data_IF_816221359863
#
_entry.id   IF_816221359863
#
_cell.length_a   1.000
_cell.length_b   1.000
_cell.length_c   1.000
_cell.angle_alpha   90.00
_cell.angle_beta   90.00
_cell.angle_gamma   90.00
#
_symmetry.space_group_name_H-M   'P 1'
#
loop_
_entity.id
_entity.type
_entity.pdbx_description
1 polymer ?
#
# COMPACT_ATOMS: atom_id res chain seq x y z
N UNK A 1 -0.80 -23.40 18.69
CA UNK A 1 0.33 -24.42 17.23
C UNK A 1 -0.79 -23.50 16.27
N UNK A 2 -2.01 -23.62 16.31
CA UNK A 2 -2.85 -22.27 15.07
C UNK A 2 -2.13 -21.14 15.02
N UNK A 3 -1.94 -20.35 16.77
CA UNK A 3 -1.90 -18.78 16.55
C UNK A 3 -0.58 -18.61 15.80
N UNK A 4 0.23 -19.22 16.73
CA UNK A 4 2.24 -19.22 16.31
C UNK A 4 2.15 -19.29 14.40
N UNK A 5 1.43 -19.82 13.74
CA UNK A 5 1.31 -19.51 12.42
C UNK A 5 0.61 -18.33 11.71
N UNK A 6 -0.06 -18.04 12.52
CA UNK A 6 -0.73 -17.19 11.93
C UNK A 6 -0.09 -15.36 12.21
N UNK A 7 0.58 -15.32 13.47
CA UNK A 7 1.65 -14.57 14.10
C UNK A 7 2.81 -14.53 12.87
N UNK A 8 3.44 -15.67 12.43
CA UNK A 8 4.31 -15.53 11.56
C UNK A 8 3.96 -15.06 10.45
N UNK A 9 2.61 -15.55 9.76
CA UNK A 9 2.27 -15.09 8.54
C UNK A 9 2.19 -13.80 8.67
N UNK A 10 1.48 -13.31 9.68
CA UNK A 10 0.99 -11.47 9.85
C UNK A 10 2.55 -10.76 9.64
N UNK A 11 3.01 -11.36 10.44
CA UNK A 11 4.88 -10.42 10.83
C UNK A 11 5.15 -10.33 8.83
N UNK A 12 4.97 -11.89 8.17
CA UNK A 12 6.09 -11.43 7.00
C UNK A 12 4.53 -10.45 6.27
N UNK A 13 3.69 -10.84 6.45
CA UNK A 13 2.64 -9.70 5.69
C UNK A 13 3.42 -8.15 5.73
N UNK A 14 3.36 -7.88 6.92
CA UNK A 14 3.88 -6.42 8.00
C UNK A 14 5.28 -6.14 7.53
N UNK A 15 6.15 -7.12 7.19
CA UNK A 15 7.53 -6.83 6.54
C UNK A 15 7.51 -6.46 5.59
N UNK A 16 7.01 -7.60 4.42
CA UNK A 16 7.00 -7.27 3.17
C UNK A 16 5.91 -5.84 2.81
N UNK A 17 4.85 -5.49 3.55
CA UNK A 17 4.29 -4.09 3.34
C UNK A 17 5.26 -2.70 3.49
N UNK A 18 5.41 -3.14 4.77
CA UNK A 18 7.34 -2.04 5.24
C UNK A 18 8.25 -1.83 3.89
N UNK A 19 8.60 -3.02 3.88
CA UNK A 19 9.77 -3.03 2.10
C UNK A 19 9.02 -1.85 1.24
N UNK A 20 7.82 -2.68 0.39
CA UNK A 20 7.25 -1.65 -0.42
C UNK A 20 7.03 -0.41 0.17
N UNK A 21 6.77 -0.12 1.27
CA UNK A 21 6.48 1.34 1.22
C UNK A 21 7.09 2.25 1.14
N UNK A 22 8.44 1.18 1.84
CA UNK A 22 9.85 2.52 1.62
C UNK A 22 10.28 2.76 0.55
N UNK A 23 10.34 1.38 -0.59
CA UNK A 23 10.67 1.66 -1.99
C UNK A 23 9.49 2.44 -2.85
N UNK A 24 8.74 2.49 -2.54
CA UNK A 24 7.60 3.83 -3.29
C UNK A 24 7.97 4.89 -3.01
N UNK A 25 8.03 4.97 -1.58
CA UNK A 25 8.13 6.01 -1.15
C UNK A 25 10.06 6.75 -1.53
N UNK A 26 10.89 5.92 -1.72
CA UNK A 26 12.24 6.14 -2.22
C UNK A 26 12.27 6.72 -4.22
N UNK A 27 11.29 5.69 -4.33
CA UNK A 27 11.25 6.52 -5.84
C UNK A 27 10.78 7.67 -6.20
N UNK A 28 9.97 8.16 -5.09
CA UNK A 28 8.85 9.14 -5.40
C UNK A 28 9.56 10.66 -5.19
N UNK A 29 10.81 9.81 -3.94
CA UNK A 29 11.57 11.16 -3.62
C UNK A 29 12.53 11.57 -4.27
N UNK A 30 12.90 10.17 -5.72
CA UNK A 30 13.91 9.97 -6.76
C UNK A 30 12.94 10.87 -7.84
N UNK A 31 11.83 11.36 -7.94
CA UNK A 31 10.77 11.63 -8.99
C UNK A 31 10.89 10.54 -10.16
N UNK A 32 11.38 9.21 -9.85
CA UNK A 32 11.07 8.41 -10.35
C UNK A 32 9.62 7.19 -10.68
N UNK A 33 8.81 7.84 -9.90
CA UNK A 33 7.58 7.23 -9.78
C UNK A 33 6.35 8.28 -9.47
N UNK A 34 5.80 8.88 -10.04
CA UNK A 34 4.09 9.34 -9.79
C UNK A 34 3.14 8.98 -8.74
N UNK A 35 3.40 9.80 -7.65
CA UNK A 35 2.91 8.38 -6.68
C UNK A 35 1.37 8.38 -6.44
N UNK A 36 0.98 9.34 -6.72
CA UNK A 36 -0.45 9.87 -7.19
C UNK A 36 -1.19 9.50 -8.28
N UNK A 37 -0.45 9.21 -8.94
CA UNK A 37 -0.69 8.26 -10.81
C UNK A 37 -0.85 7.14 -9.98
N UNK A 38 0.25 6.08 -9.07
CA UNK A 38 -0.12 4.56 -8.87
C UNK A 38 -1.19 4.06 -7.57
N UNK A 39 -1.34 5.08 -7.09
CA UNK A 39 -2.32 5.48 -5.89
C UNK A 39 -3.80 5.28 -6.49
N UNK A 40 -3.84 6.04 -7.26
CA UNK A 40 -5.09 5.84 -8.69
C UNK A 40 -5.29 4.52 -8.58
N UNK A 41 -4.05 4.09 -9.54
CA UNK A 41 -3.98 3.17 -10.43
C UNK A 41 -4.39 1.71 -9.64
N UNK A 42 -3.81 1.87 -8.19
CA UNK A 42 -4.17 0.91 -7.38
C UNK A 42 -5.54 0.83 -7.01
N UNK A 43 -6.38 1.64 -6.58
CA UNK A 43 -7.59 2.00 -6.24
C UNK A 43 -8.41 1.23 -7.22
N UNK A 44 -8.44 1.76 -8.76
CA UNK A 44 -9.11 1.24 -10.23
C UNK A 44 -8.54 -0.27 -10.10
N UNK A 45 -7.55 -1.01 -9.55
CA UNK A 45 -6.94 -2.31 -9.63
C UNK A 45 -8.23 -2.71 -8.70
N UNK A 46 -7.88 -2.47 -7.46
CA UNK A 46 -8.66 -2.72 -6.46
C UNK A 46 -10.11 -2.69 -6.95
N UNK A 47 -10.97 -1.97 -7.46
CA UNK A 47 -12.18 -1.91 -7.78
C UNK A 47 -12.78 -3.15 -8.84
N UNK A 48 -11.84 -3.36 -9.72
CA UNK A 48 -11.99 -4.23 -10.69
C UNK A 48 -11.67 -5.96 -10.05
N UNK A 49 -10.68 -6.05 -9.20
CA UNK A 49 -10.54 -7.30 -8.24
C UNK A 49 -12.34 -7.55 -7.74
N UNK A 50 -12.99 -6.63 -7.33
CA UNK A 50 -14.04 -6.42 -6.15
C UNK A 50 -15.47 -7.21 -7.01
N UNK A 51 -14.78 -7.26 -8.06
CA UNK A 51 -15.98 -8.01 -9.05
C UNK A 51 -15.66 -9.17 -9.33
N UNK A 52 -14.50 -10.05 -8.50
CA UNK A 52 -14.51 -11.19 -8.74
C UNK A 52 -14.70 -12.32 -7.75
N UNK A 53 -15.54 -13.12 -7.19
CA UNK A 53 -15.93 -13.76 -6.00
C UNK A 53 -14.78 -14.10 -5.68
N UNK A 54 -14.63 -14.09 -4.09
CA UNK A 54 -13.40 -14.57 -3.37
C UNK A 54 -12.38 -13.55 -3.13
N UNK A 55 -12.19 -12.65 -3.81
CA UNK A 55 -11.05 -11.15 -4.27
C UNK A 55 -11.25 -10.07 -3.03
N UNK A 56 -12.70 -10.09 -2.79
CA UNK A 56 -13.13 -8.78 -1.95
C UNK A 56 -11.84 -8.18 -1.30
N UNK A 57 -11.53 -9.26 -0.26
CA UNK A 57 -10.85 -8.92 1.13
C UNK A 57 -9.58 -8.22 0.21
N UNK A 58 -9.07 -9.34 -0.56
CA UNK A 58 -7.73 -8.46 -1.44
C UNK A 58 -7.82 -6.76 -2.13
N UNK A 59 -9.27 -6.89 -2.88
CA UNK A 59 -9.30 -5.44 -3.25
C UNK A 59 -9.42 -4.50 -1.62
N UNK A 60 -9.69 -4.93 -0.94
CA UNK A 60 -9.82 -3.42 0.73
C UNK A 60 -8.64 -3.96 0.78
N UNK A 61 -7.95 -4.59 0.97
CA UNK A 61 -6.16 -4.22 1.29
C UNK A 61 -5.48 -3.55 0.36
N UNK A 62 -5.48 -3.72 -1.10
CA UNK A 62 -5.29 -3.09 -1.88
C UNK A 62 -5.51 -1.53 -1.81
N UNK A 63 -6.73 -1.58 -1.50
CA UNK A 63 -7.45 -0.09 -1.25
C UNK A 63 -7.13 0.85 0.30
N UNK A 64 -6.58 0.19 1.25
CA UNK A 64 -5.67 0.30 2.04
C UNK A 64 -4.89 0.53 2.00
N UNK A 65 -3.76 0.39 1.27
CA UNK A 65 -2.59 0.33 0.61
C UNK A 65 -2.52 1.92 0.09
N UNK A 66 -3.05 1.54 -0.91
CA UNK A 66 -3.07 3.41 -1.32
C UNK A 66 -3.55 4.42 -0.39
N UNK A 67 -4.64 4.01 0.31
CA UNK A 67 -5.04 4.96 1.27
C UNK A 67 -3.68 5.39 2.46
N UNK A 68 -2.68 4.42 2.84
CA UNK A 68 -1.78 4.86 3.58
C UNK A 68 -0.58 5.45 2.73
N UNK A 69 -0.21 5.08 1.37
CA UNK A 69 0.57 5.46 0.49
C UNK A 69 0.40 7.22 1.02
N UNK A 70 -1.12 7.51 0.27
CA UNK A 70 -1.40 8.99 0.08
C UNK A 70 -1.15 9.83 1.59
N UNK A 71 -1.70 8.95 2.19
CA UNK A 71 -1.01 9.36 3.78
C UNK A 71 0.06 10.15 4.19
N UNK A 72 0.85 8.63 3.93
CA UNK A 72 2.08 9.32 4.50
C UNK A 72 2.77 9.89 3.43
N UNK A 73 2.45 10.09 2.06
CA UNK A 73 2.98 11.82 0.91
C UNK A 73 2.68 13.02 1.45
N UNK A 74 1.50 12.83 1.91
CA UNK A 74 0.76 14.09 2.61
C UNK A 74 1.57 14.75 3.97
N UNK A 75 2.03 13.65 4.62
CA UNK A 75 2.87 13.50 6.09
C UNK A 75 3.73 14.15 5.67
N UNK A 76 5.11 13.74 4.68
CA UNK A 76 5.89 14.30 3.77
C UNK A 76 5.91 15.62 3.40
N UNK A 77 5.16 16.03 2.80
CA UNK A 77 5.00 17.46 2.63
C UNK A 77 4.62 18.61 3.15
N UNK A 78 3.70 18.27 4.30
CA UNK A 78 3.77 18.94 5.60
C UNK A 78 4.74 19.10 6.43
N UNK A 79 6.03 18.33 6.55
CA UNK A 79 7.00 18.59 7.27
C UNK A 79 8.46 19.19 6.21
N UNK A 80 8.30 19.70 4.77
CA UNK A 80 8.78 20.08 4.13
C UNK A 80 8.39 21.22 3.42
N UNK A 81 7.94 22.03 3.96
CA UNK A 81 7.15 23.48 3.44
C UNK A 81 8.08 24.10 2.37
N UNK A 82 7.64 24.55 1.26
CA UNK A 82 8.56 24.81 0.21
C UNK A 82 8.52 26.20 0.65
#
# INVERSE_FOLDING_TARGET
>A
MSDARYDELAARVDGLASVVMQLIADLELRENLDGSRLCRDLRQYADGRRKHPGLGRSALAIKSIADELDAARERRNLLRPR
#
